data_IF_761989310984
#
_entry.id   IF_761989310984
#
_cell.length_a   1.000
_cell.length_b   1.000
_cell.length_c   1.000
_cell.angle_alpha   90.00
_cell.angle_beta   90.00
_cell.angle_gamma   90.00
#
_symmetry.space_group_name_H-M   'P 1'
#
loop_
_entity.id
_entity.type
_entity.pdbx_description
1 polymer ?
#
# COMPACT_ATOMS: atom_id res chain seq x y z
N UNK A 1 -6.87 -9.17 -18.97
CA UNK A 1 -7.91 -8.46 -18.11
C UNK A 1 -8.41 -7.14 -18.75
N UNK A 2 -10.07 -6.42 -18.52
CA UNK A 2 -10.50 -5.78 -18.81
C UNK A 2 -11.08 -5.07 -17.88
N UNK A 3 -10.76 -3.18 -17.33
CA UNK A 3 -11.29 -2.80 -16.79
C UNK A 3 -12.49 -1.47 -17.14
N UNK A 4 -13.15 -0.92 -16.74
CA UNK A 4 -14.17 -0.35 -16.90
C UNK A 4 -13.71 0.92 -15.81
N UNK A 5 -13.31 2.61 -16.57
CA UNK A 5 -12.83 3.31 -16.09
C UNK A 5 -13.29 4.90 -16.48
N UNK A 6 -13.95 5.81 -15.27
CA UNK A 6 -14.68 6.86 -15.47
C UNK A 6 -14.28 7.99 -14.69
N UNK A 7 -14.10 8.88 -15.25
CA UNK A 7 -13.94 10.36 -14.54
C UNK A 7 -14.88 11.40 -14.40
N UNK A 8 -15.43 11.43 -13.09
CA UNK A 8 -16.89 12.37 -13.08
C UNK A 8 -15.69 14.04 -13.31
N UNK A 9 -16.75 14.82 -13.26
CA UNK A 9 -16.62 16.34 -13.34
C UNK A 9 -15.68 16.91 -12.13
N UNK A 10 -15.64 16.58 -11.21
CA UNK A 10 -15.29 16.95 -9.69
C UNK A 10 -13.59 16.24 -9.72
N UNK A 11 -12.99 15.64 -10.74
CA UNK A 11 -11.71 15.00 -10.65
C UNK A 11 -12.01 13.65 -10.62
N UNK A 12 -12.90 13.20 -10.06
CA UNK A 12 -12.87 11.40 -9.32
C UNK A 12 -12.72 10.61 -9.92
N UNK A 13 -11.29 10.04 -10.06
CA UNK A 13 -11.12 8.78 -11.24
C UNK A 13 -12.06 7.55 -10.60
N UNK A 14 -13.09 6.93 -11.02
CA UNK A 14 -13.05 5.51 -10.71
C UNK A 14 -12.49 4.66 -11.89
N UNK A 15 -12.21 2.99 -11.16
CA UNK A 15 -12.07 2.55 -11.47
C UNK A 15 -12.59 0.60 -11.10
N UNK A 16 -13.16 0.06 -12.10
CA UNK A 16 -13.39 -1.57 -11.80
C UNK A 16 -13.62 -2.38 -12.08
N UNK A 17 -12.72 -3.25 -11.88
CA UNK A 17 -12.52 -5.10 -12.40
C UNK A 17 -13.93 -5.60 -11.97
N UNK A 18 -14.56 -5.73 -13.42
CA UNK A 18 -15.65 -7.04 -13.26
C UNK A 18 -15.27 -8.42 -12.87
N UNK A 19 -15.76 -8.68 -11.87
CA UNK A 19 -16.08 -10.28 -11.97
C UNK A 19 -17.31 -11.08 -11.74
N UNK A 20 -17.14 -12.25 -11.52
CA UNK A 20 -18.51 -13.08 -10.75
C UNK A 20 -18.49 -13.25 -9.47
N UNK A 21 -17.83 -12.33 -9.11
CA UNK A 21 -17.85 -13.02 -7.39
C UNK A 21 -19.28 -12.22 -6.72
N UNK A 22 -20.30 -12.78 -5.82
CA UNK A 22 -20.60 -11.92 -5.26
C UNK A 22 -20.38 -10.89 -4.23
N UNK A 23 -18.85 -11.33 -3.71
CA UNK A 23 -18.48 -10.29 -2.54
C UNK A 23 -17.73 -8.93 -3.70
N UNK A 24 -17.99 -7.75 -3.40
CA UNK A 24 -17.26 -6.54 -3.83
C UNK A 24 -16.36 -6.31 -2.89
N UNK A 25 -15.39 -5.84 -3.26
CA UNK A 25 -14.14 -4.92 -2.48
C UNK A 25 -13.95 -3.60 -3.49
N UNK A 26 -14.38 -2.36 -2.58
CA UNK A 26 -14.13 -1.52 -3.14
C UNK A 26 -14.27 -0.21 -2.49
N UNK A 27 -13.83 0.98 -2.62
CA UNK A 27 -12.81 1.53 -1.94
C UNK A 27 -12.25 3.21 -2.28
N UNK A 28 -11.77 4.13 -1.56
CA UNK A 28 -11.34 4.81 -2.22
C UNK A 28 -9.94 5.07 -1.46
N UNK A 29 -9.03 5.20 -2.18
CA UNK A 29 -7.47 5.81 -2.06
C UNK A 29 -7.35 6.86 -2.45
N UNK A 30 -6.01 8.08 -1.85
CA UNK A 30 -6.08 9.35 -1.53
C UNK A 30 -4.37 8.92 -2.08
N UNK A 31 -4.11 9.92 -2.48
CA UNK A 31 -2.72 10.51 -2.51
C UNK A 31 -2.26 11.26 -1.75
N UNK A 32 -2.46 10.98 -0.14
CA UNK A 32 -1.80 11.33 1.23
C UNK A 32 -1.48 10.29 1.89
N UNK A 33 -0.21 10.36 2.29
CA UNK A 33 0.68 9.35 3.11
C UNK A 33 1.19 10.12 3.82
N UNK A 34 1.94 9.44 4.74
CA UNK A 34 3.02 10.53 5.97
C UNK A 34 3.81 11.04 4.82
N UNK A 35 4.58 10.56 3.32
CA UNK A 35 5.37 11.87 2.77
C UNK A 35 4.56 12.98 2.39
N UNK A 36 3.45 13.42 2.41
CA UNK A 36 2.65 14.63 2.51
C UNK A 36 2.97 15.32 3.72
N UNK A 37 3.47 15.07 4.67
CA UNK A 37 3.28 15.88 5.97
C UNK A 37 4.52 16.60 6.32
N UNK A 38 4.15 18.62 6.64
CA UNK A 38 5.18 18.95 6.62
C UNK A 38 5.66 18.55 8.22
N UNK A 39 7.47 19.26 8.03
CA UNK A 39 7.99 18.84 8.98
C UNK A 39 7.18 19.40 10.28
N UNK A 40 6.87 18.74 11.68
CA UNK A 40 6.34 19.01 12.76
C UNK A 40 5.33 18.38 12.89
N UNK A 41 4.54 17.61 11.94
CA UNK A 41 3.35 16.95 11.35
C UNK A 41 3.53 15.36 11.32
N UNK A 42 5.06 15.16 11.42
CA UNK A 42 4.94 13.34 11.19
C UNK A 42 3.91 12.79 12.52
N UNK A 43 3.39 11.57 11.81
CA UNK A 43 2.06 10.63 11.91
C UNK A 43 0.71 11.59 11.89
N UNK A 44 0.92 12.57 11.45
CA UNK A 44 -0.62 13.26 11.20
C UNK A 44 -1.27 12.51 10.12
N UNK A 45 -1.22 11.58 8.92
CA UNK A 45 -1.62 11.03 7.91
C UNK A 45 -2.24 9.98 8.51
N UNK A 46 -1.53 9.14 9.68
CA UNK A 46 -1.97 7.82 10.43
C UNK A 46 -3.05 8.54 11.04
N UNK A 47 -2.46 9.40 11.99
CA UNK A 47 -3.51 10.00 12.97
C UNK A 47 -4.79 10.29 12.36
N UNK A 48 -5.17 10.56 10.98
CA UNK A 48 -5.80 11.27 10.24
C UNK A 48 -6.90 9.89 9.83
N UNK A 49 -6.37 8.56 9.65
CA UNK A 49 -6.95 7.93 9.42
C UNK A 49 -7.97 7.34 10.41
N UNK A 50 -7.10 6.81 11.64
CA UNK A 50 -7.86 6.64 12.98
C UNK A 50 -9.29 7.45 13.21
N UNK A 51 -9.10 8.62 13.12
CA UNK A 51 -10.11 9.68 13.52
C UNK A 51 -11.05 9.72 12.72
N UNK A 52 -10.80 9.75 11.09
CA UNK A 52 -11.69 9.46 10.25
C UNK A 52 -13.39 8.67 10.42
N UNK A 53 -12.85 7.51 11.10
CA UNK A 53 -13.95 7.03 11.68
C UNK A 53 -14.65 7.43 12.99
N UNK A 54 -14.20 8.81 13.23
CA UNK A 54 -15.20 9.17 14.79
C UNK A 54 -16.35 10.14 14.74
N UNK A 55 -16.73 10.43 13.05
CA UNK A 55 -17.60 11.15 13.06
C UNK A 55 -17.41 12.08 11.76
N UNK A 56 -19.11 12.13 11.26
CA UNK A 56 -18.92 13.04 10.09
C UNK A 56 -20.18 14.04 10.23
N UNK A 57 -20.51 14.89 9.45
CA UNK A 57 -22.02 15.83 9.68
C UNK A 57 -22.89 15.21 9.80
N UNK A 58 -22.84 14.00 9.35
CA UNK A 58 -23.90 13.02 9.04
C UNK A 58 -24.39 11.79 10.41
N UNK A 59 -22.97 11.27 10.29
CA UNK A 59 -23.00 9.99 11.04
C UNK A 59 -21.69 10.77 12.65
N UNK A 60 -22.85 9.90 13.80
CA UNK A 60 -21.69 9.82 14.87
C UNK A 60 -20.75 8.38 14.78
N UNK A 61 -19.68 8.43 15.41
CA UNK A 61 -18.72 6.87 15.70
C UNK A 61 -18.96 5.38 15.40
N UNK A 62 -20.48 5.38 15.97
CA UNK A 62 -21.42 4.52 16.04
C UNK A 62 -22.11 3.97 14.89
N UNK A 63 -22.67 4.99 14.47
CA UNK A 63 -23.37 4.78 13.00
C UNK A 63 -22.70 4.47 11.82
N UNK A 64 -21.26 4.73 12.06
CA UNK A 64 -20.19 4.58 10.94
C UNK A 64 -19.65 3.23 11.06
N UNK A 65 -19.19 2.70 12.75
CA UNK A 65 -19.31 1.35 12.81
C UNK A 65 -19.81 -0.10 12.18
N UNK A 66 -21.55 1.06 12.92
CA UNK A 66 -22.26 -0.53 12.62
C UNK A 66 -23.16 -0.20 11.01
N UNK A 67 -22.61 0.32 10.19
CA UNK A 67 -23.42 0.67 9.01
C UNK A 67 -22.96 -0.36 8.20
N UNK A 68 -21.76 -0.98 7.69
CA UNK A 68 -21.24 -1.58 7.10
C UNK A 68 -21.44 -3.66 7.49
N UNK A 69 -20.87 -3.21 9.10
CA UNK A 69 -21.15 -4.70 10.05
C UNK A 69 -22.81 -5.16 9.81
N UNK A 70 -23.31 -4.14 10.47
CA UNK A 70 -25.26 -4.88 10.19
C UNK A 70 -25.22 -5.59 9.52
N UNK A 71 -25.18 -5.93 8.39
CA UNK A 71 -25.15 -6.30 6.61
C UNK A 71 -23.86 -7.57 6.98
N UNK A 72 -22.79 -7.63 7.73
CA UNK A 72 -21.54 -8.65 7.36
C UNK A 72 -20.57 -7.91 5.95
N UNK A 73 -20.75 -6.86 6.03
CA UNK A 73 -19.76 -6.24 5.47
C UNK A 73 -18.53 -5.47 6.47
N UNK A 74 -17.28 -5.51 5.52
CA UNK A 74 -15.76 -5.24 6.88
C UNK A 74 -15.63 -3.65 6.19
N UNK A 75 -15.28 -2.93 7.18
CA UNK A 75 -14.81 -1.47 6.60
C UNK A 75 -13.55 -1.56 7.20
N UNK A 76 -12.26 -1.43 6.76
CA UNK A 76 -10.77 -0.93 7.02
C UNK A 76 -10.38 -0.05 6.16
N UNK A 77 -9.26 0.55 6.83
CA UNK A 77 -7.82 1.33 6.32
C UNK A 77 -6.85 0.77 6.49
N UNK A 78 -5.78 1.50 5.60
CA UNK A 78 -4.86 1.84 6.19
C UNK A 78 -3.99 3.22 5.47
N UNK A 79 -2.78 3.21 6.36
CA UNK A 79 -1.94 4.41 5.90
C UNK A 79 -0.48 3.66 5.06
N UNK A 80 0.00 4.43 4.18
CA UNK A 80 1.47 4.23 4.09
C UNK A 80 2.12 5.36 3.91
N UNK A 81 3.36 5.40 3.17
CA UNK A 81 4.02 6.59 3.08
C UNK A 81 3.94 7.35 1.81
N UNK A 82 3.00 7.11 0.39
CA UNK A 82 2.11 7.55 -0.26
C UNK A 82 1.06 7.79 -0.58
N UNK A 83 -0.13 7.20 0.45
CA UNK A 83 -1.25 7.17 0.24
C UNK A 83 -2.23 6.57 1.64
N UNK A 84 -3.14 6.73 1.88
CA UNK A 84 -4.23 6.37 3.11
C UNK A 84 -5.63 5.83 1.82
N UNK A 85 -5.82 4.52 2.47
CA UNK A 85 -7.00 3.96 1.70
C UNK A 85 -7.69 3.86 2.50
N UNK A 86 -9.53 3.77 2.26
CA UNK A 86 -10.38 3.45 2.63
C UNK A 86 -11.73 2.57 1.82
N UNK A 87 -11.41 1.10 2.68
CA UNK A 87 -12.40 0.44 1.89
C UNK A 87 -13.38 -0.81 2.65
N UNK A 88 -13.94 -1.42 2.01
CA UNK A 88 -14.83 -2.66 2.49
C UNK A 88 -14.81 -3.29 1.68
N UNK A 89 -15.27 -4.85 2.36
CA UNK A 89 -15.56 -5.97 1.66
C UNK A 89 -16.86 -6.09 1.86
N UNK A 90 -17.78 -6.66 0.81
CA UNK A 90 -19.41 -6.28 1.09
C UNK A 90 -20.17 -7.21 0.03
N UNK A 91 -21.17 -7.93 0.34
CA UNK A 91 -22.15 -8.35 -0.89
C UNK A 91 -22.57 -6.98 -1.94
N UNK A 92 -22.77 -7.57 -2.82
CA UNK A 92 -22.94 -6.81 -4.27
C UNK A 92 -24.38 -5.85 -3.86
N UNK A 93 -25.40 -6.50 -3.22
CA UNK A 93 -26.93 -6.48 -3.05
C UNK A 93 -26.33 -4.66 -1.65
N UNK A 94 -25.67 -4.77 -0.86
CA UNK A 94 -25.05 -3.67 -0.19
C UNK A 94 -24.18 -2.58 -0.77
N UNK A 95 -23.88 -2.55 -1.99
CA UNK A 95 -22.81 -1.54 -2.55
C UNK A 95 -23.00 -0.15 -2.68
N UNK A 96 -23.94 0.38 -2.79
CA UNK A 96 -24.88 1.64 -2.01
C UNK A 96 -24.49 2.24 -1.12
N UNK A 97 -25.43 1.35 0.25
CA UNK A 97 -24.64 1.54 1.65
C UNK A 97 -23.25 1.81 1.72
N UNK A 98 -22.45 0.64 0.86
CA UNK A 98 -21.12 1.16 1.15
C UNK A 98 -20.26 2.31 0.41
N UNK A 99 -20.51 2.55 -0.32
CA UNK A 99 -20.20 3.70 -1.51
C UNK A 99 -20.92 5.31 -0.54
N UNK A 100 -22.24 5.12 -0.30
CA UNK A 100 -22.35 6.49 0.43
C UNK A 100 -21.57 6.66 1.99
N UNK A 101 -21.47 5.13 2.87
CA UNK A 101 -20.28 5.45 3.70
C UNK A 101 -19.32 5.91 3.73
N UNK A 102 -18.29 5.12 2.73
CA UNK A 102 -17.00 5.23 2.41
C UNK A 102 -16.95 7.29 1.68
N UNK A 103 -17.73 7.66 1.29
CA UNK A 103 -17.36 8.70 0.79
C UNK A 103 -17.95 9.47 1.76
N UNK A 104 -19.16 9.16 2.65
CA UNK A 104 -19.00 10.23 4.22
C UNK A 104 -18.07 10.56 4.64
N UNK A 105 -17.37 9.53 5.13
CA UNK A 105 -15.70 9.53 6.05
C UNK A 105 -14.80 9.79 5.16
N UNK A 106 -14.54 10.06 3.99
CA UNK A 106 -13.20 10.77 3.40
C UNK A 106 -13.60 11.83 3.20
N UNK A 107 -15.06 12.33 2.94
CA UNK A 107 -15.04 13.48 2.13
C UNK A 107 -15.43 14.72 3.48
N UNK A 108 -16.35 14.06 4.12
CA UNK A 108 -17.41 14.34 5.22
C UNK A 108 -17.14 14.57 6.83
N UNK A 109 -15.99 13.87 6.96
CA UNK A 109 -15.75 14.32 8.34
C UNK A 109 -15.08 15.58 9.02
N UNK A 110 -15.75 14.87 10.42
CA UNK A 110 -15.70 16.81 11.36
C UNK A 110 -14.60 16.55 12.27
N UNK A 111 -13.86 15.11 12.94
CA UNK A 111 -12.75 14.81 13.80
C UNK A 111 -13.33 15.85 14.71
N UNK A 112 -14.57 15.35 15.45
CA UNK A 112 -14.66 15.53 16.95
C UNK A 112 -14.22 15.76 18.05
N UNK A 113 -13.15 16.78 18.72
CA UNK A 113 -12.18 17.12 19.64
C UNK A 113 -12.53 16.04 21.07
N UNK A 114 -13.77 15.72 21.21
CA UNK A 114 -13.89 14.80 22.40
C UNK A 114 -13.71 13.10 21.90
N UNK A 115 -13.42 12.97 20.71
CA UNK A 115 -14.09 11.36 20.22
C UNK A 115 -12.27 11.82 19.50
N UNK A 116 -11.07 12.77 19.15
CA UNK A 116 -9.78 12.53 19.07
C UNK A 116 -8.77 12.11 20.63
N UNK A 117 -9.69 12.97 21.49
CA UNK A 117 -8.91 12.81 23.08
C UNK A 117 -8.98 11.59 23.42
N UNK A 118 -9.94 10.64 22.76
CA UNK A 118 -10.18 8.88 23.37
C UNK A 118 -9.36 8.54 22.35
N UNK A 119 -8.95 9.12 21.35
CA UNK A 119 -8.42 8.02 19.97
C UNK A 119 -6.39 8.21 20.28
N UNK A 120 -6.13 9.48 20.71
CA UNK A 120 -4.92 9.70 20.88
C UNK A 120 -4.07 8.43 21.69
N UNK A 121 -5.06 8.11 23.12
CA UNK A 121 -4.50 7.37 23.68
C UNK A 121 -4.43 5.77 22.98
N UNK A 122 -5.84 5.93 21.93
CA UNK A 122 -5.51 4.21 21.12
C UNK A 122 -3.88 4.36 20.56
N UNK A 123 -4.14 5.42 19.65
CA UNK A 123 -2.45 5.72 18.91
C UNK A 123 -0.91 5.54 19.55
N UNK A 124 -1.33 6.16 20.70
CA UNK A 124 -0.20 5.82 21.69
C UNK A 124 0.46 4.77 21.67
N UNK A 125 -1.16 3.77 22.66
CA UNK A 125 -0.60 2.60 22.85
C UNK A 125 -0.24 1.40 21.38
N UNK A 126 -0.80 2.08 20.38
CA UNK A 126 -0.62 1.69 19.01
C UNK A 126 1.44 1.38 19.20
N UNK A 127 1.34 2.84 18.69
CA UNK A 127 2.99 3.11 19.11
C UNK A 127 4.05 2.36 19.88
N UNK A 128 3.07 2.29 20.92
CA UNK A 128 4.08 1.84 22.27
C UNK A 128 4.42 0.27 21.63
N UNK A 129 3.46 -0.42 21.42
CA UNK A 129 3.43 -2.15 21.12
C UNK A 129 3.83 -2.28 19.77
N UNK A 130 4.54 -1.11 18.98
CA UNK A 130 5.03 -1.34 17.67
C UNK A 130 6.34 -1.32 17.72
N UNK A 131 6.82 0.00 18.86
CA UNK A 131 7.98 0.11 19.55
C UNK A 131 8.84 -1.04 20.22
N UNK A 132 7.90 -2.07 20.52
CA UNK A 132 8.12 -3.34 21.57
C UNK A 132 8.16 -4.44 20.08
N UNK A 133 8.00 -4.35 19.19
CA UNK A 133 8.48 -5.11 17.95
C UNK A 133 9.40 -5.24 17.56
N UNK A 134 10.72 -5.11 17.89
CA UNK A 134 11.60 -5.03 16.90
C UNK A 134 11.42 -5.65 15.67
N UNK A 135 11.60 -6.70 15.29
CA UNK A 135 10.94 -7.66 13.99
C UNK A 135 10.08 -6.81 13.18
N UNK A 136 9.64 -5.79 13.41
CA UNK A 136 8.94 -4.38 12.70
C UNK A 136 9.41 -3.39 12.95
N UNK A 137 9.55 -2.72 13.52
CA UNK A 137 10.18 -1.79 14.10
C UNK A 137 12.14 -1.20 13.02
N UNK A 138 12.38 -2.50 12.92
CA UNK A 138 13.33 -2.30 12.03
C UNK A 138 13.36 -1.65 10.84
N UNK A 139 12.30 -2.43 10.18
CA UNK A 139 12.28 -1.75 8.55
C UNK A 139 11.62 -0.11 8.35
N UNK A 140 11.27 0.31 9.28
CA UNK A 140 10.75 1.85 9.18
C UNK A 140 12.06 2.14 9.67
N UNK A 141 12.76 2.15 10.81
CA UNK A 141 13.72 2.36 11.38
C UNK A 141 15.46 2.41 10.33
N UNK A 142 15.05 1.40 9.19
CA UNK A 142 15.83 1.30 8.25
C UNK A 142 15.33 1.94 7.26
N UNK A 143 14.65 2.72 6.46
CA UNK A 143 13.92 3.42 5.88
C UNK A 143 14.16 4.62 6.06
N UNK A 144 14.13 5.09 7.44
CA UNK A 144 14.10 6.39 7.82
C UNK A 144 15.82 7.00 7.82
N UNK A 145 16.42 5.70 8.18
CA UNK A 145 17.95 5.78 7.73
C UNK A 145 18.31 6.15 6.22
N UNK A 146 17.79 5.32 5.00
CA UNK A 146 18.14 5.37 3.50
C UNK A 146 17.49 6.86 3.39
N UNK A 147 16.47 7.20 4.09
CA UNK A 147 15.82 8.64 3.82
C UNK A 147 15.92 10.19 4.55
N UNK A 148 16.88 9.62 5.35
CA UNK A 148 17.02 10.84 6.66
C UNK A 148 17.28 12.05 5.33
N UNK A 149 16.80 13.26 6.46
CA UNK A 149 16.63 14.35 5.61
C UNK A 149 15.31 14.62 4.65
N UNK A 150 14.59 13.84 4.45
CA UNK A 150 13.31 13.50 3.37
C UNK A 150 12.10 13.41 3.69
N UNK A 151 10.74 13.46 3.12
CA UNK A 151 9.53 13.36 3.55
C UNK A 151 9.26 11.98 3.76
N UNK A 152 10.43 11.05 2.89
CA UNK A 152 10.34 9.33 3.03
C UNK A 152 10.86 9.30 4.91
N UNK A 153 11.84 9.82 5.51
CA UNK A 153 12.56 9.58 5.86
C UNK A 153 11.97 9.33 7.58
N UNK A 154 10.96 9.02 8.06
CA UNK A 154 10.14 9.16 8.98
C UNK A 154 9.05 8.28 9.42
N UNK A 155 8.72 7.64 10.88
CA UNK A 155 7.88 6.86 10.92
C UNK A 155 6.59 7.45 10.26
N UNK A 156 5.51 6.01 10.24
CA UNK A 156 4.41 6.12 10.01
C UNK A 156 3.34 6.66 10.86
N UNK A 157 3.26 5.99 11.87
CA UNK A 157 2.98 6.18 13.06
C UNK A 157 3.43 7.50 14.10
N UNK A 158 4.53 8.15 13.55
CA UNK A 158 4.93 9.23 14.33
C UNK A 158 5.84 9.23 15.52
N UNK A 159 5.28 10.12 16.59
CA UNK A 159 5.53 9.78 17.96
C UNK A 159 4.52 10.24 18.46
N UNK A 160 4.60 9.58 20.34
CA UNK A 160 2.96 9.49 21.52
C UNK A 160 3.07 10.85 21.48
N UNK A 161 4.28 11.95 21.39
CA UNK A 161 4.39 13.36 22.00
C UNK A 161 3.89 14.01 20.60
N UNK A 162 4.00 13.99 19.59
CA UNK A 162 3.31 14.83 18.23
C UNK A 162 1.93 14.08 18.31
N UNK A 163 1.44 13.13 18.54
CA UNK A 163 0.06 12.33 18.35
C UNK A 163 -0.74 13.37 19.36
N UNK A 164 0.01 13.05 20.86
CA UNK A 164 -0.84 14.01 21.74
C UNK A 164 -1.16 15.41 21.64
N UNK A 165 -0.04 16.28 20.43
CA UNK A 165 -0.65 17.36 20.39
C UNK A 165 -1.69 17.81 19.30
N UNK A 166 -1.94 16.38 18.19
CA UNK A 166 -3.08 17.14 17.03
C UNK A 166 -4.27 17.26 17.91
N UNK A 167 -4.85 18.59 17.12
CA UNK A 167 -6.12 18.87 16.94
C UNK A 167 -7.43 18.33 15.96
N UNK A 168 -8.11 18.77 16.46
CA UNK A 168 -9.40 18.70 14.91
C UNK A 168 -8.99 19.43 14.17
N UNK A 169 -7.75 20.75 14.18
CA UNK A 169 -7.68 22.32 13.09
C UNK A 169 -6.65 21.49 12.28
N UNK A 170 -5.63 20.81 13.17
CA UNK A 170 -4.78 19.54 12.30
C UNK A 170 -4.81 18.66 11.61
N UNK A 171 -5.93 17.95 11.60
CA UNK A 171 -6.73 17.04 10.77
C UNK A 171 -7.64 17.76 9.33
N UNK A 172 -8.33 18.84 10.07
CA UNK A 172 -9.09 19.32 9.02
C UNK A 172 -8.13 20.07 7.86
N UNK A 173 -6.85 20.66 8.44
CA UNK A 173 -5.75 20.94 7.52
C UNK A 173 -5.82 19.95 6.74
N UNK A 174 -5.03 19.12 7.06
CA UNK A 174 -4.41 17.96 5.87
C UNK A 174 -5.61 17.57 5.48
N UNK A 175 -6.43 17.21 5.88
CA UNK A 175 -7.70 16.46 4.86
C UNK A 175 -8.04 17.99 3.58
N UNK A 176 -8.68 18.77 4.29
CA UNK A 176 -9.36 19.76 3.19
C UNK A 176 -7.96 19.92 2.23
N UNK A 177 -6.34 19.78 2.30
CA UNK A 177 -5.35 20.04 1.48
C UNK A 177 -5.03 18.90 0.37
N UNK A 178 -5.68 17.81 0.98
CA UNK A 178 -4.99 16.36 0.31
C UNK A 178 -6.55 15.33 -0.08
N UNK A 179 -7.92 15.37 1.01
CA UNK A 179 -8.74 14.58 0.54
C UNK A 179 -9.76 15.14 -0.10
N UNK A 180 -9.13 15.24 -1.79
CA UNK A 180 -9.75 15.78 -2.51
C UNK A 180 -10.41 14.99 -3.59
N UNK A 181 -11.76 14.78 -4.50
CA UNK A 181 -11.70 14.12 -5.69
C UNK A 181 -10.70 13.98 -6.18
N UNK A 182 -10.65 15.04 -7.09
CA UNK A 182 -9.01 14.90 -7.77
C UNK A 182 -7.82 14.85 -7.58
N UNK A 183 -7.49 13.92 -6.25
CA UNK A 183 -6.55 13.60 -5.71
C UNK A 183 -7.05 11.94 -5.35
N UNK A 184 -7.86 12.07 -5.72
CA UNK A 184 -8.67 10.43 -5.32
C UNK A 184 -9.19 9.56 -6.00
N UNK A 185 -8.96 7.75 -6.00
CA UNK A 185 -9.32 7.46 -6.74
C UNK A 185 -10.53 6.48 -6.20
N UNK A 186 -11.91 6.07 -6.55
CA UNK A 186 -12.96 5.30 -6.48
C UNK A 186 -12.49 3.73 -7.03
N UNK A 187 -12.19 2.79 -6.38
CA UNK A 187 -12.14 1.32 -6.84
C UNK A 187 -13.01 0.56 -6.64
N UNK A 188 -12.89 -0.43 -7.68
CA UNK A 188 -14.22 -1.62 -6.93
C UNK A 188 -13.86 -2.96 -8.08
N UNK A 189 -13.90 -4.24 -7.60
CA UNK A 189 -13.76 -4.86 -7.86
C UNK A 189 -14.76 -6.42 -7.50
N UNK A 190 -16.08 -6.77 -8.61
CA UNK A 190 -16.56 -7.90 -7.94
C UNK A 190 -17.84 -7.39 -8.83
N UNK A 191 -18.84 -8.40 -8.96
CA UNK A 191 -20.18 -8.27 -10.22
C UNK A 191 -21.00 -7.07 -9.72
N UNK A 192 -20.58 -5.98 -10.58
CA UNK A 192 -21.19 -4.55 -10.45
C UNK A 192 -21.61 -3.85 -11.80
N UNK A 193 -22.71 -3.81 -11.96
CA UNK A 193 -22.83 -2.64 -12.32
C UNK A 193 -22.31 -1.49 -12.84
N UNK A 194 -21.33 -1.27 -13.77
CA UNK A 194 -20.78 0.19 -14.00
C UNK A 194 -21.64 1.39 -14.12
N UNK A 195 -22.12 1.35 -15.25
CA UNK A 195 -23.14 2.87 -15.07
C UNK A 195 -23.62 2.92 -13.48
N UNK A 196 -24.38 1.74 -12.56
CA UNK A 196 -25.22 2.18 -12.01
C UNK A 196 -23.70 2.25 -10.61
N UNK A 197 -22.75 2.07 -11.00
CA UNK A 197 -21.42 2.47 -9.83
C UNK A 197 -20.92 3.88 -9.92
N UNK A 198 -21.13 4.44 -11.34
CA UNK A 198 -20.80 5.92 -11.21
C UNK A 198 -21.76 6.34 -11.20
N UNK A 199 -22.93 6.55 -11.38
CA UNK A 199 -24.47 6.82 -10.89
C UNK A 199 -23.80 7.75 -8.82
N UNK A 200 -24.14 6.10 -8.44
CA UNK A 200 -23.96 5.75 -6.95
C UNK A 200 -23.03 6.55 -6.14
N UNK A 201 -21.60 6.73 -6.73
CA UNK A 201 -20.53 7.24 -6.71
C UNK A 201 -20.44 8.99 -7.07
N UNK A 202 -21.00 9.35 -8.16
CA UNK A 202 -21.46 10.78 -8.61
C UNK A 202 -22.25 11.37 -7.16
N UNK A 203 -23.74 10.62 -7.17
CA UNK A 203 -24.83 11.23 -6.16
C UNK A 203 -24.08 11.23 -4.70
N UNK A 204 -23.14 10.20 -4.14
CA UNK A 204 -22.72 10.70 -2.71
C UNK A 204 -21.65 11.89 -2.96
N UNK A 205 -20.80 12.01 -4.09
CA UNK A 205 -20.22 13.08 -3.63
C UNK A 205 -20.75 14.64 -4.64
N UNK A 206 -22.27 14.53 -5.00
CA UNK A 206 -22.92 15.83 -5.10
C UNK A 206 -23.35 16.67 -3.87
N UNK A 207 -22.79 17.44 -3.71
CA UNK A 207 -23.53 18.73 -2.65
C UNK A 207 -25.13 18.49 -2.73
N UNK A 208 -25.50 17.54 -2.06
CA UNK A 208 -26.89 17.43 -1.84
C UNK A 208 -27.85 17.89 -0.53
N UNK A 209 -28.31 19.48 -0.94
CA UNK A 209 -29.40 19.92 0.49
C UNK A 209 -30.35 19.23 0.65
N UNK A 210 -30.09 17.90 0.02
CA UNK A 210 -31.59 17.20 0.56
C UNK A 210 -30.93 16.09 1.96
N UNK A 211 -30.83 16.40 3.04
CA UNK A 211 -30.71 15.90 4.36
C UNK A 211 -31.63 15.01 4.55
N UNK A 212 -32.51 13.71 3.33
CA UNK A 212 -33.73 12.81 3.39
C UNK A 212 -33.73 11.54 3.15
N UNK A 213 -31.93 11.03 2.40
CA UNK A 213 -31.59 9.71 2.57
C UNK A 213 -31.09 8.82 3.42
N UNK A 214 -31.13 9.58 4.62
CA UNK A 214 -29.75 9.17 5.84
C UNK A 214 -30.79 8.31 6.67
N UNK A 215 -31.93 8.49 7.27
CA UNK A 215 -32.89 7.94 8.06
C UNK A 215 -33.93 6.49 7.57
N UNK A 216 -34.23 6.57 6.43
CA UNK A 216 -35.24 5.46 5.41
C UNK A 216 -34.67 4.04 5.68
N UNK A 217 -32.67 3.81 4.87
CA UNK A 217 -32.63 2.90 4.52
C UNK A 217 -31.50 2.26 5.72
N UNK A 218 -31.48 2.60 7.07
CA UNK A 218 -30.83 2.11 8.08
C UNK A 218 -32.44 1.32 8.96
N UNK A 219 -33.13 1.65 8.64
CA UNK A 219 -34.10 1.44 9.38
C UNK A 219 -35.70 -0.10 8.32
N UNK A 220 -35.15 -0.08 7.12
CA UNK A 220 -36.22 -0.62 6.55
C UNK A 220 -35.73 -2.81 6.52
N UNK A 221 -36.08 -2.90 7.41
CA UNK A 221 -36.38 -4.64 7.35
C UNK A 221 -38.22 -4.54 6.05
N UNK A 222 -37.65 -5.77 5.57
CA UNK A 222 -38.64 -6.40 4.78
C UNK A 222 -39.79 -5.49 4.00
N UNK A 223 -39.91 -5.41 2.87
CA UNK A 223 -40.85 -5.55 2.60
C UNK A 223 -40.71 -5.12 0.80
N UNK A 224 -41.23 -6.60 -0.12
CA UNK A 224 -40.98 -6.45 -1.52
C UNK A 224 -41.63 -5.62 -2.33
N UNK A 225 -41.51 -5.08 -3.23
CA UNK A 225 -42.20 -3.63 -4.27
C UNK A 225 -41.41 -3.77 -5.33
N UNK A 226 -41.79 -4.62 -6.48
CA UNK A 226 -41.09 -4.45 -8.38
C UNK A 226 -42.06 -3.46 -8.67
N UNK A 227 -40.93 -2.23 -9.29
CA UNK A 227 -41.44 -1.16 -10.29
C UNK A 227 -40.58 0.12 -10.41
N UNK A 228 -39.87 -0.33 -10.78
CA UNK A 228 -39.11 0.72 -12.18
C UNK A 228 -39.47 0.82 -13.44
N UNK A 229 -40.20 1.60 -13.63
CA UNK A 229 -40.24 2.29 -15.23
C UNK A 229 -39.28 3.29 -15.62
N UNK A 230 -38.82 2.41 -16.90
CA UNK A 230 -37.58 3.45 -17.73
C UNK A 230 -37.83 4.78 -17.71
N UNK A 231 -36.92 5.10 -18.40
CA UNK A 231 -36.30 6.69 -19.06
C UNK A 231 -35.27 6.33 -19.70
N UNK A 232 -35.07 5.97 -20.56
CA UNK A 232 -34.23 5.64 -21.96
C UNK A 232 -34.01 7.03 -22.40
N UNK A 233 -32.35 7.53 -22.07
CA UNK A 233 -31.83 8.55 -22.33
C UNK A 233 -30.21 8.23 -23.22
N UNK A 234 -30.35 7.43 -24.38
CA UNK A 234 -29.28 7.41 -25.13
C UNK A 234 -27.65 7.95 -25.00
N UNK A 235 -26.41 7.57 -23.87
CA UNK A 235 -25.64 7.81 -23.77
C UNK A 235 -24.90 6.82 -24.42
N UNK A 236 -24.54 7.36 -26.11
CA UNK A 236 -23.75 6.97 -26.93
C UNK A 236 -22.14 6.30 -26.58
N UNK A 237 -22.10 4.76 -26.63
CA UNK A 237 -21.09 4.41 -26.41
C UNK A 237 -20.56 4.57 -27.50
N UNK A 238 -19.02 4.93 -27.96
CA UNK A 238 -17.94 4.64 -28.63
C UNK A 238 -17.06 6.14 -28.86
N UNK A 239 -16.40 5.92 -27.71
CA UNK A 239 -15.09 6.77 -27.72
C UNK A 239 -13.91 5.55 -27.10
N UNK A 240 -13.20 4.31 -28.59
CA UNK A 240 -11.94 4.22 -28.38
C UNK A 240 -11.12 4.71 -27.68
N UNK A 241 -10.19 3.88 -26.96
CA UNK A 241 -9.33 3.96 -26.06
C UNK A 241 -8.13 5.56 -26.83
N UNK A 242 -8.77 6.20 -25.95
CA UNK A 242 -7.70 7.91 -25.81
C UNK A 242 -7.04 7.38 -24.70
N UNK A 243 -6.02 7.82 -24.91
CA UNK A 243 -5.00 7.75 -23.49
C UNK A 243 -5.33 8.31 -22.27
N UNK A 244 -5.53 7.59 -21.48
CA UNK A 244 -5.36 8.39 -20.00
C UNK A 244 -4.40 9.53 -20.21
N UNK A 245 -4.97 10.45 -19.61
CA UNK A 245 -3.48 11.77 -19.63
C UNK A 245 -2.80 10.96 -18.40
N UNK A 246 -1.65 10.47 -18.72
CA UNK A 246 -0.38 10.57 -18.15
C UNK A 246 -0.61 11.05 -16.93
N UNK A 247 -0.91 10.89 -15.68
CA UNK A 247 -0.34 11.64 -14.40
C UNK A 247 1.08 12.61 -14.59
N UNK A 248 0.76 13.46 -14.72
CA UNK A 248 1.99 14.14 -15.17
C UNK A 248 3.17 14.06 -13.45
N UNK A 249 4.15 14.05 -14.02
CA UNK A 249 5.39 13.96 -13.60
C UNK A 249 5.07 14.70 -12.32
N UNK A 250 5.31 14.08 -11.24
CA UNK A 250 5.30 14.62 -9.60
C UNK A 250 6.08 14.57 -9.59
N UNK A 251 6.12 16.37 -8.69
CA UNK A 251 7.30 16.86 -7.92
C UNK A 251 7.12 16.49 -6.76
N UNK A 252 8.30 15.18 -6.63
CA UNK A 252 8.52 14.94 -5.15
C UNK A 252 9.76 16.01 -4.49
N UNK A 253 9.74 16.01 -4.01
CA UNK A 253 10.66 16.53 -2.57
C UNK A 253 12.39 16.04 -3.15
N UNK A 254 13.55 16.66 -2.64
CA UNK A 254 14.73 15.57 -2.81
C UNK A 254 14.46 14.29 -1.51
N UNK A 255 14.96 13.34 -2.38
CA UNK A 255 15.11 12.07 -1.31
C UNK A 255 16.14 12.43 -0.76
N UNK A 256 17.03 13.50 -0.16
CA UNK A 256 18.12 13.44 0.28
C UNK A 256 19.01 12.85 0.27
N UNK A 257 20.42 13.21 0.66
CA UNK A 257 22.12 12.79 0.13
C UNK A 257 21.73 11.09 0.13
N UNK A 258 22.52 10.24 -0.11
CA UNK A 258 22.15 8.73 -0.49
C UNK A 258 23.44 8.22 0.80
N UNK A 259 23.03 8.01 1.79
CA UNK A 259 23.94 7.34 2.98
C UNK A 259 24.60 5.94 2.70
N UNK A 260 25.55 5.39 2.64
CA UNK A 260 26.28 4.50 2.44
C UNK A 260 27.21 4.04 3.22
N UNK A 261 27.41 2.58 2.88
CA UNK A 261 28.83 2.09 3.13
C UNK A 261 28.80 1.65 5.10
N UNK A 262 28.26 2.19 5.89
CA UNK A 262 28.07 1.66 6.84
C UNK A 262 27.34 0.67 7.79
N UNK A 263 27.93 0.08 8.87
CA UNK A 263 27.16 -0.37 9.87
C UNK A 263 26.81 0.25 10.81
N UNK A 264 25.33 0.12 11.69
CA UNK A 264 24.64 1.13 12.88
C UNK A 264 24.15 0.26 13.67
N UNK A 265 24.58 0.02 14.96
CA UNK A 265 24.11 -0.79 15.87
C UNK A 265 23.11 -0.28 16.73
N UNK A 266 22.07 -0.27 17.03
CA UNK A 266 20.69 0.09 18.48
C UNK A 266 20.65 -0.89 19.18
N UNK A 267 21.06 -0.39 20.56
CA UNK A 267 20.77 -1.01 21.48
C UNK A 267 19.08 -1.06 21.60
N UNK A 268 18.48 -2.41 21.90
CA UNK A 268 17.09 -2.29 21.80
C UNK A 268 16.41 -3.71 23.11
N UNK A 269 17.74 -4.34 23.60
CA UNK A 269 17.61 -5.38 24.80
C UNK A 269 16.72 -6.30 24.22
N UNK A 270 17.09 -6.74 23.00
CA UNK A 270 15.87 -7.90 22.57
C UNK A 270 16.79 -9.24 22.40
N UNK A 271 15.87 -10.42 22.56
CA UNK A 271 16.18 -12.07 22.92
C UNK A 271 16.92 -12.63 22.15
N UNK A 272 16.73 -11.91 20.55
CA UNK A 272 17.39 -11.48 19.48
C UNK A 272 17.95 -10.37 18.52
N UNK A 273 18.90 -10.46 18.04
CA UNK A 273 19.62 -9.64 17.17
C UNK A 273 18.71 -9.82 15.62
N UNK A 274 17.88 -8.81 15.39
CA UNK A 274 17.36 -8.08 14.39
C UNK A 274 18.58 -7.49 13.53
N UNK A 275 18.81 -8.19 12.03
CA UNK A 275 19.87 -7.58 10.76
C UNK A 275 19.10 -6.78 9.75
N UNK A 276 19.15 -5.60 9.35
CA UNK A 276 18.96 -5.24 8.09
C UNK A 276 20.19 -4.93 7.59
N UNK A 277 19.66 -5.47 6.07
CA UNK A 277 20.95 -5.22 4.80
C UNK A 277 20.21 -4.76 3.75
N UNK A 278 20.37 -3.34 3.16
CA UNK A 278 19.70 -3.14 2.15
C UNK A 278 20.72 -1.50 1.41
N UNK A 279 19.92 -0.82 0.79
CA UNK A 279 20.22 0.40 -0.26
C UNK A 279 19.35 0.90 -0.80
N UNK A 280 19.09 2.04 -1.19
CA UNK A 280 18.09 3.03 -2.13
C UNK A 280 18.29 1.87 -3.52
N UNK A 281 16.97 1.72 -4.10
CA UNK A 281 16.65 0.81 -5.81
C UNK A 281 16.13 2.42 -6.25
N UNK A 282 15.50 0.96 -7.34
CA UNK A 282 14.59 1.66 -8.31
C UNK A 282 13.05 2.36 -8.12
N UNK A 283 12.60 3.68 -8.81
CA UNK A 283 11.35 3.74 -8.35
C UNK A 283 10.76 2.92 -9.43
N UNK A 284 9.15 3.26 -9.68
CA UNK A 284 8.61 2.47 -10.09
C UNK A 284 8.52 2.61 -11.48
N UNK A 285 8.95 3.78 -12.23
CA UNK A 285 9.32 3.72 -13.73
C UNK A 285 10.24 3.15 -14.61
N UNK A 286 11.96 2.81 -13.61
CA UNK A 286 12.61 2.43 -14.04
C UNK A 286 12.60 0.98 -14.50
N UNK A 287 13.00 0.41 -15.75
CA UNK A 287 13.45 -0.63 -16.59
C UNK A 287 13.82 -1.63 -15.35
N UNK A 288 14.72 -1.09 -14.74
CA UNK A 288 16.01 -2.39 -14.33
C UNK A 288 14.83 -2.45 -12.48
N UNK A 289 13.90 -2.23 -12.06
CA UNK A 289 12.57 -2.76 -11.36
C UNK A 289 12.39 -3.81 -11.91
N UNK A 290 12.50 -4.77 -12.56
CA UNK A 290 11.61 -5.92 -13.13
C UNK A 290 12.89 -6.72 -12.93
N UNK A 291 13.67 -6.58 -13.68
CA UNK A 291 15.18 -7.47 -13.63
C UNK A 291 15.69 -7.47 -11.47
N UNK A 292 15.47 -6.38 -10.82
CA UNK A 292 15.45 -6.53 -9.02
C UNK A 292 14.27 -7.58 -8.75
N UNK A 293 13.21 -7.41 -9.30
CA UNK A 293 11.78 -7.92 -8.87
C UNK A 293 12.22 -9.62 -8.57
N UNK A 294 12.74 -10.06 -10.03
CA UNK A 294 13.21 -11.53 -9.86
C UNK A 294 14.25 -11.66 -8.97
N UNK A 295 15.65 -10.88 -9.26
CA UNK A 295 16.66 -11.18 -8.48
C UNK A 295 15.82 -10.90 -6.88
N UNK A 296 15.28 -9.98 -6.27
CA UNK A 296 14.85 -10.34 -4.88
C UNK A 296 14.24 -11.25 -4.77
N UNK A 297 13.36 -12.03 -5.73
CA UNK A 297 12.91 -13.75 -5.40
C UNK A 297 13.61 -14.48 -5.18
N UNK A 298 14.62 -14.39 -6.37
CA UNK A 298 15.58 -15.79 -6.38
C UNK A 298 16.53 -15.54 -5.16
N UNK A 299 16.62 -14.30 -4.36
CA UNK A 299 17.72 -14.26 -3.10
C UNK A 299 16.42 -14.75 -1.88
N UNK A 300 15.79 -13.56 -1.44
CA UNK A 300 15.03 -13.91 0.20
C UNK A 300 13.19 -13.89 -0.36
N UNK A 301 12.78 -14.62 -1.49
CA UNK A 301 11.18 -14.40 -1.71
C UNK A 301 10.36 -15.27 -0.88
N UNK A 302 9.15 -15.61 -0.97
CA UNK A 302 8.24 -16.57 -0.30
C UNK A 302 8.81 -18.12 -0.33
N UNK A 303 9.55 -18.96 -1.25
CA UNK A 303 10.04 -19.87 -1.27
C UNK A 303 10.83 -20.41 -0.78
N UNK A 304 10.78 -21.61 -0.09
CA UNK A 304 11.66 -22.71 0.93
C UNK A 304 13.25 -22.42 -0.16
N UNK A 305 13.34 -22.12 -1.38
CA UNK A 305 14.46 -22.75 -2.18
C UNK A 305 15.05 -21.37 -2.18
N UNK A 306 14.85 -20.28 -1.92
CA UNK A 306 15.57 -19.25 -2.34
C UNK A 306 16.83 -18.82 -1.55
N UNK A 307 17.43 -18.62 -2.11
CA UNK A 307 19.40 -18.91 -2.06
C UNK A 307 19.59 -18.39 -0.35
N UNK A 308 19.14 -16.96 0.04
CA UNK A 308 18.97 -16.89 1.57
C UNK A 308 18.69 -17.92 2.67
N UNK A 309 17.63 -18.24 1.99
CA UNK A 309 16.86 -19.28 3.08
C UNK A 309 17.60 -20.64 3.17
N UNK A 310 18.18 -21.24 2.12
CA UNK A 310 19.51 -22.02 1.87
C UNK A 310 20.06 -22.34 2.94
N UNK A 311 20.60 -20.86 2.81
CA UNK A 311 22.15 -20.07 2.99
C UNK A 311 22.26 -20.60 4.38
N UNK A 312 20.95 -19.52 5.30
CA UNK A 312 21.14 -19.24 6.55
C UNK A 312 20.24 -20.21 7.22
N UNK A 313 18.90 -21.12 6.66
CA UNK A 313 18.25 -22.24 7.18
C UNK A 313 18.58 -22.92 7.49
N UNK A 314 18.47 -23.31 5.91
CA UNK A 314 17.91 -25.04 5.62
C UNK A 314 19.76 -25.48 6.31
N UNK A 315 20.76 -24.71 5.66
CA UNK A 315 21.90 -25.70 5.21
C UNK A 315 23.11 -25.38 6.91
N UNK A 316 22.41 -24.11 7.59
CA UNK A 316 23.20 -23.49 9.18
C UNK A 316 22.21 -23.67 9.92
N UNK A 317 21.08 -23.51 10.23
CA UNK A 317 20.11 -23.66 11.31
C UNK A 317 20.43 -21.94 12.10
N UNK A 318 20.97 -21.14 11.70
CA UNK A 318 21.24 -19.73 12.00
C UNK A 318 19.90 -18.98 12.40
N UNK A 319 19.02 -18.70 11.92
CA UNK A 319 17.89 -18.35 11.37
C UNK A 319 16.40 -18.97 11.61
N UNK A 320 15.44 -18.55 12.14
CA UNK A 320 14.43 -19.09 11.85
C UNK A 320 13.63 -18.32 9.96
N UNK A 321 13.54 -17.07 10.36
CA UNK A 321 13.28 -16.11 9.47
C UNK A 321 14.70 -15.63 8.16
N UNK A 322 14.21 -15.50 7.09
CA UNK A 322 15.20 -14.66 6.24
C UNK A 322 14.32 -14.44 5.00
N UNK A 323 14.49 -13.29 4.71
CA UNK A 323 13.68 -12.47 3.65
C UNK A 323 14.18 -11.48 2.58
N UNK A 324 13.96 -11.21 1.54
CA UNK A 324 14.40 -10.08 0.79
C UNK A 324 13.28 -9.25 0.25
N UNK A 325 12.96 -8.23 0.30
CA UNK A 325 11.75 -6.94 0.22
C UNK A 325 12.73 -5.99 -1.09
N UNK A 326 11.60 -4.99 -1.81
CA UNK A 326 11.85 -4.55 -2.40
C UNK A 326 10.46 -3.35 -2.20
N UNK A 327 10.46 -1.99 -2.25
CA UNK A 327 9.40 -1.10 -2.52
C UNK A 327 9.99 -0.25 -3.22
N UNK A 328 8.91 -0.19 -4.23
CA UNK A 328 9.21 1.22 -5.26
C UNK A 328 8.15 2.61 -4.43
N UNK A 329 8.89 3.49 -4.75
CA UNK A 329 7.96 4.77 -4.62
C UNK A 329 7.82 5.57 -6.10
N UNK A 330 7.18 6.50 -6.22
CA UNK A 330 7.15 7.53 -7.12
C UNK A 330 8.52 7.96 -8.15
N UNK A 331 9.63 8.11 -7.28
CA UNK A 331 10.65 8.97 -7.76
C UNK A 331 11.89 8.17 -7.06
N UNK A 332 12.16 6.72 -6.31
CA UNK A 332 13.06 5.94 -5.71
C UNK A 332 11.81 4.71 -5.00
N UNK A 333 13.49 3.90 -4.39
CA UNK A 333 12.93 2.78 -4.01
C UNK A 333 13.73 2.21 -3.02
N UNK A 334 14.00 0.91 -2.79
CA UNK A 334 14.60 0.28 -1.25
C UNK A 334 14.84 -1.24 -2.14
N UNK A 335 15.49 -1.38 -1.27
CA UNK A 335 15.64 -3.33 -1.45
C UNK A 335 16.88 -3.63 0.05
N UNK A 336 15.88 -4.89 0.57
CA UNK A 336 16.76 -4.80 1.87
C UNK A 336 16.60 -6.74 1.85
N UNK A 337 17.64 -6.99 2.77
CA UNK A 337 17.66 -8.60 3.42
C UNK A 337 17.48 -8.12 4.76
N UNK A 338 16.57 -8.99 5.60
CA UNK A 338 15.89 -8.96 6.79
C UNK A 338 16.27 -10.37 7.43
N UNK A 339 16.76 -10.38 8.58
CA UNK A 339 16.86 -11.86 9.25
C UNK A 339 16.87 -11.38 10.88
N UNK A 340 16.34 -12.72 11.73
CA UNK A 340 16.50 -12.31 13.12
C UNK A 340 17.63 -14.00 13.31
N UNK A 341 18.49 -13.26 14.05
CA UNK A 341 19.61 -14.82 14.40
C UNK A 341 19.91 -14.49 15.80
N UNK A 342 20.93 -15.24 16.44
CA UNK A 342 21.47 -15.32 18.05
C UNK A 342 22.27 -14.27 17.90
N UNK A 343 22.37 -13.35 18.81
CA UNK A 343 23.77 -12.20 18.95
C UNK A 343 24.88 -12.43 18.28
N UNK A 344 25.71 -13.94 18.77
CA UNK A 344 27.02 -14.86 18.49
C UNK A 344 27.28 -15.32 16.77
N UNK A 345 25.79 -15.18 16.14
CA UNK A 345 25.84 -15.74 15.28
C UNK A 345 26.01 -14.36 13.93
N UNK A 346 25.59 -13.12 14.24
CA UNK A 346 25.46 -12.36 13.61
C UNK A 346 26.56 -12.36 12.39
N UNK A 347 27.83 -12.02 12.49
CA UNK A 347 29.44 -12.43 12.06
C UNK A 347 28.92 -13.15 10.66
N UNK A 348 28.46 -14.95 11.51
CA UNK A 348 28.47 -15.68 10.30
C UNK A 348 27.39 -15.83 9.35
N UNK A 349 26.16 -14.41 9.63
CA UNK A 349 25.11 -14.92 9.09
C UNK A 349 25.30 -13.79 7.72
N UNK A 350 26.07 -12.65 8.33
CA UNK A 350 26.85 -11.64 7.62
C UNK A 350 27.49 -11.97 6.28
N UNK A 351 28.34 -12.97 6.84
CA UNK A 351 29.42 -13.53 5.07
C UNK A 351 28.55 -14.39 4.93
N UNK A 352 27.51 -15.22 5.25
CA UNK A 352 26.88 -16.04 4.14
C UNK A 352 26.04 -14.97 3.84
N UNK A 353 25.19 -13.92 3.62
CA UNK A 353 24.73 -12.97 3.16
C UNK A 353 25.66 -12.72 2.11
N UNK A 354 26.80 -11.94 2.67
CA UNK A 354 28.09 -11.36 1.46
C UNK A 354 27.94 -12.33 0.16
N UNK A 355 28.66 -13.56 0.57
CA UNK A 355 28.56 -14.27 -0.42
C UNK A 355 27.69 -15.41 -1.25
N UNK A 356 26.45 -14.95 -0.87
CA UNK A 356 25.33 -15.15 -2.29
C UNK A 356 25.13 -13.93 -3.07
N UNK A 357 25.23 -13.04 -2.13
CA UNK A 357 25.24 -11.71 -3.02
C UNK A 357 26.45 -11.36 -4.43
N UNK A 358 27.18 -11.90 -3.61
CA UNK A 358 28.84 -11.85 -4.33
C UNK A 358 28.70 -12.90 -5.87
N UNK A 359 28.15 -14.06 -5.22
CA UNK A 359 27.97 -14.94 -6.38
C UNK A 359 26.61 -14.48 -7.39
N UNK A 360 25.77 -13.90 -7.14
CA UNK A 360 25.12 -12.55 -8.05
C UNK A 360 25.71 -12.22 -8.68
N UNK A 361 26.69 -11.31 -8.37
CA UNK A 361 27.22 -10.30 -8.80
C UNK A 361 28.51 -10.67 -9.72
N UNK A 362 29.52 -12.01 -9.39
CA UNK A 362 30.41 -12.95 -10.06
C UNK A 362 29.70 -13.83 -11.65
N UNK A 363 28.51 -14.34 -11.38
CA UNK A 363 28.40 -14.67 -12.19
C UNK A 363 26.81 -14.88 -12.91
N UNK A 364 26.44 -14.36 -14.01
CA UNK A 364 25.26 -14.39 -14.59
C UNK A 364 24.52 -15.80 -14.35
N UNK A 365 23.28 -15.58 -14.25
CA UNK A 365 22.43 -16.63 -14.05
C UNK A 365 22.71 -18.05 -15.74
N UNK A 366 22.64 -18.87 -15.25
CA UNK A 366 22.45 -20.35 -16.10
C UNK A 366 21.11 -19.83 -17.41
N UNK A 367 21.25 -20.46 -18.36
CA UNK A 367 19.43 -20.59 -19.13
C UNK A 367 18.55 -21.37 -18.10
N UNK A 368 19.37 -22.43 -17.54
CA UNK A 368 18.42 -23.21 -16.88
C UNK A 368 18.12 -22.37 -15.63
N UNK A 369 18.69 -21.92 -14.87
CA UNK A 369 17.96 -21.53 -13.76
C UNK A 369 17.28 -20.09 -13.82
N UNK A 370 17.70 -19.23 -14.61
CA UNK A 370 16.88 -17.96 -15.85
C UNK A 370 15.30 -18.47 -15.63
N UNK A 371 15.28 -19.84 -16.46
CA UNK A 371 14.23 -19.87 -17.10
C UNK A 371 13.21 -20.74 -15.69
N UNK A 372 13.99 -21.35 -14.50
CA UNK A 372 13.05 -22.01 -13.56
C UNK A 372 13.25 -20.86 -12.62
N UNK A 373 13.54 -19.55 -12.51
CA UNK A 373 13.17 -18.59 -11.90
C UNK A 373 11.85 -17.65 -11.99
N UNK A 374 11.92 -17.59 -13.76
CA UNK A 374 10.70 -16.65 -14.16
C UNK A 374 9.84 -17.73 -13.95
N UNK A 375 10.09 -19.51 -14.24
CA UNK A 375 8.99 -20.01 -13.71
C UNK A 375 8.06 -19.93 -12.39
N UNK A 376 8.70 -19.74 -11.56
CA UNK A 376 8.62 -19.70 -10.27
C UNK A 376 7.87 -18.63 -9.79
N UNK A 377 8.47 -17.20 -10.32
CA UNK A 377 7.87 -15.90 -10.06
C UNK A 377 6.56 -16.02 -10.97
N UNK A 378 6.05 -16.29 -11.25
CA UNK A 378 5.18 -16.44 -12.64
C UNK A 378 4.04 -16.90 -11.81
N UNK A 379 4.25 -18.76 -11.35
CA UNK A 379 3.50 -19.12 -10.41
C UNK A 379 2.86 -18.59 -9.34
N UNK A 380 3.96 -17.80 -8.32
CA UNK A 380 3.42 -16.92 -7.35
C UNK A 380 2.54 -15.75 -7.49
N UNK A 381 3.08 -14.90 -8.58
CA UNK A 381 2.20 -14.01 -9.00
C UNK A 381 0.61 -14.47 -9.16
N UNK A 382 0.89 -15.61 -10.30
CA UNK A 382 -0.46 -16.07 -10.41
C UNK A 382 -1.51 -16.49 -8.97
N UNK A 383 -0.81 -17.37 -8.40
CA UNK A 383 -1.49 -17.31 -6.68
C UNK A 383 -1.84 -16.41 -6.13
N UNK A 384 -0.73 -15.14 -5.90
CA UNK A 384 -0.88 -13.77 -5.42
C UNK A 384 -2.19 -12.90 -6.04
N UNK A 385 -2.44 -13.24 -7.50
CA UNK A 385 -3.60 -12.88 -7.83
C UNK A 385 -5.33 -13.61 -7.52
N UNK A 386 -4.73 -14.36 -6.72
CA UNK A 386 -6.37 -14.91 -6.91
C UNK A 386 -6.84 -14.12 -4.96
N UNK A 387 -5.96 -13.75 -4.26
CA UNK A 387 -6.04 -13.14 -3.22
C UNK A 387 -6.84 -11.78 -3.97
N UNK A 388 -8.14 -11.80 -3.92
CA UNK A 388 -8.90 -10.54 -4.46
C UNK A 388 -8.82 -9.51 -3.82
N UNK A 389 -8.99 -9.07 -2.43
CA UNK A 389 -8.91 -7.91 -1.43
C UNK A 389 -7.24 -7.30 -2.14
N UNK A 390 -6.22 -8.11 -2.02
CA UNK A 390 -4.63 -7.33 -2.18
C UNK A 390 -5.02 -7.41 -3.76
N UNK A 391 -5.41 -8.01 -4.83
CA UNK A 391 -5.47 -7.21 -5.87
C UNK A 391 -5.90 -6.00 -6.36
N UNK A 392 -7.42 -6.16 -5.37
CA UNK A 392 -8.20 -4.87 -5.87
C UNK A 392 -7.14 -3.77 -5.24
N UNK A 393 -6.87 -4.03 -4.68
CA UNK A 393 -5.91 -2.53 -3.48
C UNK A 393 -4.74 -2.36 -4.16
N UNK A 394 -3.95 -3.57 -4.66
CA UNK A 394 -2.65 -3.14 -5.57
C UNK A 394 -3.43 -2.53 -7.18
N UNK A 395 -4.17 -2.70 -8.31
CA UNK A 395 -4.84 -1.88 -9.10
C UNK A 395 -4.88 -0.52 -8.55
N UNK A 396 -5.64 -0.54 -7.29
CA UNK A 396 -6.19 0.98 -7.58
C UNK A 396 -4.90 1.73 -6.88
N UNK A 397 -4.03 1.25 -6.61
CA UNK A 397 -2.76 2.14 -5.92
C UNK A 397 -1.70 2.22 -7.41
N UNK A 398 -2.19 0.71 -8.18
CA UNK A 398 -1.75 1.68 -9.73
C UNK A 398 -2.45 2.42 -10.53
N UNK A 399 -3.34 2.80 -10.15
CA UNK A 399 -4.13 3.14 -11.25
C UNK A 399 -3.68 4.89 -10.55
N UNK A 400 -3.88 4.67 -9.14
CA UNK A 400 -4.17 5.95 -8.19
C UNK A 400 -2.63 6.92 -8.63
N UNK A 401 -1.66 6.23 -8.61
CA UNK A 401 -0.29 6.97 -8.54
C UNK A 401 0.57 6.98 -9.75
N UNK A 402 0.07 6.13 -10.83
CA UNK A 402 0.90 5.71 -12.26
C UNK A 402 -0.10 6.07 -12.95
N UNK A 403 -1.65 6.25 -12.75
CA UNK A 403 -2.60 5.60 -14.23
C UNK A 403 -2.67 4.35 -14.86
N UNK A 404 -1.76 3.48 -14.43
CA UNK A 404 -1.98 1.92 -15.08
C UNK A 404 -2.94 1.37 -14.52
N UNK A 405 -3.71 0.85 -15.64
CA UNK A 405 -4.68 -0.58 -15.44
C UNK A 405 -3.60 -2.29 -15.37
N UNK A 406 -3.57 -2.69 -13.96
CA UNK A 406 -2.60 -3.66 -13.27
C UNK A 406 -3.34 -4.84 -15.12
N UNK A 407 -1.96 -4.98 -15.49
CA UNK A 407 -2.52 -6.19 -16.46
C UNK A 407 -1.52 -7.81 -16.36
N UNK A 408 -1.63 -8.77 -15.59
CA UNK A 408 -0.87 -9.50 -15.56
C UNK A 408 -0.52 -10.53 -16.62
N UNK A 409 -1.24 -10.48 -17.86
CA UNK A 409 -0.14 -11.04 -18.89
C UNK A 409 0.88 -10.30 -19.11
N UNK A 410 0.68 -8.62 -19.27
CA UNK A 410 1.90 -7.84 -19.62
C UNK A 410 2.79 -7.71 -18.72
N UNK A 411 2.32 -8.08 -17.10
CA UNK A 411 3.59 -8.67 -15.85
C UNK A 411 4.27 -9.64 -16.38
N UNK A 412 3.64 -10.74 -16.92
CA UNK A 412 4.21 -12.21 -17.40
C UNK A 412 5.21 -11.93 -18.66
N UNK A 413 4.77 -11.17 -19.59
CA UNK A 413 5.60 -10.52 -20.66
C UNK A 413 6.82 -9.93 -20.44
N UNK A 414 7.24 -9.02 -19.29
CA UNK A 414 8.34 -8.26 -18.57
C UNK A 414 8.88 -9.05 -18.27
N UNK A 415 8.72 -10.33 -17.40
CA UNK A 415 9.12 -11.23 -16.76
C UNK A 415 10.00 -11.95 -17.76
N UNK A 416 9.02 -12.52 -18.45
CA UNK A 416 9.45 -13.40 -19.81
C UNK A 416 11.16 -12.59 -20.51
N UNK A 417 10.86 -11.21 -20.49
CA UNK A 417 11.92 -10.09 -21.40
C UNK A 417 13.37 -10.16 -20.84
N UNK A 418 13.09 -10.18 -18.82
CA UNK A 418 14.28 -10.52 -18.47
C UNK A 418 15.87 -11.51 -18.64
N UNK A 419 16.99 -11.15 -18.85
CA UNK A 419 18.07 -11.09 -19.08
C UNK A 419 18.94 -11.50 -17.94
N UNK A 420 19.38 -12.38 -17.97
CA UNK A 420 21.00 -13.04 -16.89
C UNK A 420 21.73 -12.07 -16.57
N UNK A 421 22.35 -11.15 -17.76
CA UNK A 421 22.75 -10.33 -18.10
C UNK A 421 21.77 -9.04 -16.76
N UNK A 422 20.79 -8.22 -17.47
CA UNK A 422 20.51 -7.30 -16.99
C UNK A 422 20.05 -7.97 -14.84
N UNK A 423 19.79 -9.04 -15.04
CA UNK A 423 19.94 -9.97 -13.38
C UNK A 423 21.25 -8.92 -12.65
N UNK A 424 22.37 -9.91 -13.00
CA UNK A 424 24.01 -9.37 -12.94
C UNK A 424 23.97 -7.76 -12.97
N UNK A 425 23.99 -6.80 -13.95
CA UNK A 425 23.89 -6.03 -13.47
C UNK A 425 23.38 -4.82 -12.64
N UNK A 426 22.11 -5.43 -11.99
CA UNK A 426 21.88 -4.84 -11.26
C UNK A 426 22.12 -5.47 -9.85
N UNK A 427 22.30 -6.79 -9.75
CA UNK A 427 23.03 -7.39 -8.51
C UNK A 427 24.42 -6.50 -8.35
N UNK A 428 25.16 -6.19 -9.03
CA UNK A 428 26.85 -5.57 -9.25
C UNK A 428 26.31 -4.01 -8.86
N UNK A 429 25.28 -3.57 -9.03
CA UNK A 429 24.90 -2.08 -8.92
C UNK A 429 24.64 -1.95 -7.38
N UNK A 430 23.79 -2.84 -6.97
CA UNK A 430 22.90 -2.62 -5.75
C UNK A 430 23.44 -2.94 -4.62
N UNK A 431 24.57 -4.00 -5.03
CA UNK A 431 25.24 -4.96 -3.82
C UNK A 431 26.83 -4.73 -3.82
N UNK A 432 27.33 -3.69 -4.12
CA UNK A 432 28.53 -3.29 -4.06
C UNK A 432 28.44 -3.26 -2.46
N UNK A 433 29.29 -3.11 -1.94
CA UNK A 433 29.40 -3.40 -0.43
C UNK A 433 29.76 -1.90 0.18
N UNK A 434 30.32 -0.88 -0.60
CA UNK A 434 30.25 0.44 -0.04
C UNK A 434 28.89 1.00 -0.51
N UNK A 435 28.08 0.42 -0.73
CA UNK A 435 26.27 0.98 -0.82
C UNK A 435 25.44 0.66 -0.47
N UNK A 436 26.12 -0.53 0.49
CA UNK A 436 24.91 -0.86 1.83
C UNK A 436 25.13 -0.23 2.98
N UNK A 437 24.17 -0.49 3.65
CA UNK A 437 23.50 -0.41 4.93
C UNK A 437 23.52 -1.86 6.09
N UNK A 438 23.81 -1.90 6.85
CA UNK A 438 23.93 -2.51 7.89
C UNK A 438 23.01 -2.12 9.03
N UNK A 439 21.89 -2.38 9.68
CA UNK A 439 21.45 -1.99 10.72
C UNK A 439 20.94 -3.29 12.07
N UNK A 440 21.34 -2.77 12.78
CA UNK A 440 21.49 -4.02 13.60
C UNK A 440 20.66 -3.66 15.18
N UNK A 441 20.07 -4.70 15.28
CA UNK A 441 18.94 -4.16 16.91
C UNK A 441 19.41 -5.51 17.83
N UNK A 442 20.34 -5.15 18.59
CA UNK A 442 20.49 -5.88 20.02
C UNK A 442 20.54 -5.64 21.52
#
# INVERSE_FOLDING_TARGET
MKYNTHTLDNGLRIIHLPSDSKVVYCGYQINAGTRNEEPGEEGLAHFCEHVTFKGTERRKAWHILNCLESVGGDLNAYTNKEGTVYYSAILKEHIARAVDLLSDIVFHSVYPQAEIDKEVEVICDEIESYNDSPAELIYDEFENILFKGSSLGHNILGTAEQVRSFTTEDALRFTRKLYRPDNAIFFAYGDIDFKKLVKLVGRALADDDSGKLAEEDCHADFSGGTGFAGDENSITTEKSVSSVKSVGPKNYPSVGEEIAGQTIVMQKNTHQAHVMIGTRAYDVNDDRRMPLYLLNNILGGPGMNAKLNLALREHNGLVYTVESTMVAYGDTGTWSIYFGCDEHDIKRCLRLVRKELDRMMEKPLSASQLKAAKKQIKGQIGVACDNRENFALDFGKSFLHYGWEKNVDCLYEQVEAITSQQIQDVARELFDKDRLITLIFK
#
